data_IF_389430526021
#
_entry.id   IF_389430526021
#
_cell.length_a   1.000
_cell.length_b   1.000
_cell.length_c   1.000
_cell.angle_alpha   90.00
_cell.angle_beta   90.00
_cell.angle_gamma   90.00
#
_symmetry.space_group_name_H-M   'P 1'
#
loop_
_entity.id
_entity.type
_entity.pdbx_description
1 polymer ?
#
# COMPACT_ATOMS: atom_id res chain seq x y z
N UNK A 1 6.64 32.69 21.08
CA UNK A 1 7.15 32.44 22.02
C UNK A 1 8.45 31.62 21.26
N UNK A 2 9.71 31.81 22.31
CA UNK A 2 10.67 30.89 21.70
C UNK A 2 11.31 29.64 22.80
N UNK A 3 11.13 28.23 22.16
CA UNK A 3 11.63 27.04 23.46
C UNK A 3 12.53 26.54 22.57
N UNK A 4 13.94 26.28 23.19
CA UNK A 4 15.10 26.08 22.78
C UNK A 4 15.56 24.63 23.71
N UNK A 5 14.84 24.36 24.67
CA UNK A 5 15.03 23.10 25.46
C UNK A 5 13.32 22.63 26.66
N UNK A 6 12.89 21.63 26.16
CA UNK A 6 11.97 21.26 27.02
C UNK A 6 12.04 19.83 26.96
N UNK A 7 11.33 19.10 28.22
CA UNK A 7 11.33 17.92 28.49
C UNK A 7 10.04 17.87 28.66
N UNK A 8 9.16 17.11 28.04
CA UNK A 8 7.47 17.03 27.81
C UNK A 8 7.45 15.51 28.66
N UNK A 9 6.78 15.13 29.78
CA UNK A 9 6.07 13.94 30.07
C UNK A 9 4.92 13.97 29.11
N UNK A 10 4.43 12.21 29.37
CA UNK A 10 3.10 12.09 28.51
C UNK A 10 2.02 13.29 29.36
N UNK A 11 2.18 13.09 30.64
CA UNK A 11 0.88 14.07 31.37
C UNK A 11 1.15 15.81 30.58
N UNK A 12 1.97 16.13 30.61
CA UNK A 12 2.36 17.16 30.19
C UNK A 12 1.85 17.74 28.19
N UNK A 13 2.21 16.28 28.00
CA UNK A 13 1.53 16.60 26.48
C UNK A 13 -0.07 16.58 26.68
N UNK A 14 -0.95 15.68 27.43
CA UNK A 14 -2.17 15.52 27.42
C UNK A 14 -2.65 17.09 28.24
N UNK A 15 -1.95 17.80 29.39
CA UNK A 15 -2.08 19.05 29.53
C UNK A 15 -2.30 20.12 28.78
N UNK A 16 -1.00 19.75 27.71
CA UNK A 16 -0.90 20.94 26.72
C UNK A 16 -2.31 20.40 25.78
N UNK A 17 -2.42 19.65 25.43
CA UNK A 17 -3.54 19.39 24.25
C UNK A 17 -4.54 19.70 24.75
N UNK A 18 -5.03 19.22 26.16
CA UNK A 18 -6.18 19.55 26.79
C UNK A 18 -6.64 21.35 26.58
N UNK A 19 -5.64 22.16 27.26
CA UNK A 19 -5.19 23.35 27.12
C UNK A 19 -5.68 24.22 26.02
N UNK A 20 -5.10 23.64 24.70
CA UNK A 20 -5.89 24.11 23.66
C UNK A 20 -7.24 24.08 22.73
N UNK A 21 -7.31 22.73 23.19
CA UNK A 21 -9.15 21.64 22.85
C UNK A 21 -9.85 22.34 23.96
N UNK A 22 -9.89 22.97 24.99
CA UNK A 22 -10.49 23.34 25.90
C UNK A 22 -11.55 22.27 26.43
N UNK A 23 -11.15 20.87 26.32
CA UNK A 23 -11.58 19.54 26.72
C UNK A 23 -10.46 18.85 27.45
N UNK A 24 -11.06 17.94 28.13
CA UNK A 24 -10.11 16.63 28.24
C UNK A 24 -9.91 15.93 27.36
N UNK A 25 -8.76 15.32 26.74
CA UNK A 25 -8.00 14.62 25.78
C UNK A 25 -7.37 13.76 25.91
N UNK A 26 -7.79 12.69 26.08
CA UNK A 26 -6.92 10.99 26.25
C UNK A 26 -6.06 10.42 25.08
N UNK A 27 -4.94 10.65 25.33
CA UNK A 27 -3.67 10.22 24.84
C UNK A 27 -4.33 8.98 24.04
N UNK A 28 -3.44 9.06 22.51
CA UNK A 28 -3.32 7.58 21.94
C UNK A 28 -2.36 6.96 22.94
N UNK A 29 -2.46 5.41 22.80
CA UNK A 29 -1.37 4.68 23.45
C UNK A 29 -0.20 4.81 22.78
N UNK A 30 0.02 4.80 21.58
CA UNK A 30 1.24 5.09 20.56
C UNK A 30 2.34 6.49 21.64
N UNK A 31 1.11 7.47 21.94
CA UNK A 31 1.81 8.80 22.37
C UNK A 31 2.22 8.39 23.76
N UNK A 32 1.57 7.50 24.66
CA UNK A 32 1.63 7.11 25.83
C UNK A 32 2.92 6.49 25.95
N UNK A 33 3.39 5.53 24.86
CA UNK A 33 5.02 4.93 24.97
C UNK A 33 5.83 5.67 24.63
N UNK A 34 5.91 7.22 24.07
CA UNK A 34 7.05 7.81 23.87
C UNK A 34 7.62 8.18 25.36
N UNK A 35 6.76 7.97 26.32
CA UNK A 35 7.17 8.44 27.97
C UNK A 35 7.72 9.84 27.73
N UNK A 36 9.22 10.06 28.92
CA UNK A 36 9.30 11.37 28.31
C UNK A 36 9.95 11.97 26.80
N UNK A 37 9.63 12.69 26.70
CA UNK A 37 10.14 13.48 25.35
C UNK A 37 11.10 14.62 25.93
N UNK A 38 12.19 14.67 25.40
CA UNK A 38 13.00 15.50 25.38
C UNK A 38 13.09 16.24 23.97
N UNK A 39 13.05 17.80 23.91
CA UNK A 39 12.84 18.44 22.62
C UNK A 39 14.17 19.27 22.49
N UNK A 40 14.76 19.59 21.98
CA UNK A 40 16.12 20.35 21.28
C UNK A 40 16.20 21.13 20.34
N UNK A 41 15.92 22.51 20.26
CA UNK A 41 15.64 22.74 18.99
C UNK A 41 14.91 24.36 19.23
N UNK A 42 14.23 25.14 18.13
CA UNK A 42 13.43 26.19 18.32
C UNK A 42 11.56 25.67 17.91
N UNK A 43 11.30 26.45 18.24
CA UNK A 43 9.40 26.30 18.43
C UNK A 43 9.28 27.81 18.61
N UNK A 44 8.66 28.51 17.47
CA UNK A 44 8.61 29.96 17.39
C UNK A 44 7.14 30.04 17.04
N UNK A 45 6.78 31.25 17.10
CA UNK A 45 5.28 31.57 16.32
C UNK A 45 4.20 31.41 16.95
N UNK A 46 2.82 31.67 16.32
CA UNK A 46 1.65 31.61 16.81
C UNK A 46 0.73 30.46 16.39
N UNK A 47 -0.40 30.58 17.08
CA UNK A 47 -1.16 28.81 16.92
C UNK A 47 -1.46 28.92 15.09
N UNK A 48 -1.91 30.06 14.72
CA UNK A 48 -2.31 30.10 12.94
C UNK A 48 -0.90 29.84 12.08
N UNK A 49 0.19 30.48 12.90
CA UNK A 49 1.57 29.57 12.49
C UNK A 49 2.91 29.67 12.66
N UNK A 50 3.26 27.93 13.21
CA UNK A 50 3.88 27.37 14.42
C UNK A 50 5.06 26.88 13.22
N UNK A 51 6.22 27.60 13.90
CA UNK A 51 7.64 26.84 13.29
C UNK A 51 8.63 25.61 14.49
N UNK A 52 8.48 24.81 14.01
CA UNK A 52 9.48 23.82 14.77
C UNK A 52 10.52 22.89 13.82
N UNK A 53 11.63 23.73 14.66
CA UNK A 53 12.77 23.00 13.99
C UNK A 53 13.88 22.72 15.28
N UNK A 54 14.12 21.67 14.99
CA UNK A 54 14.68 20.81 16.34
C UNK A 54 14.83 19.19 16.31
N UNK A 55 15.30 18.40 17.55
CA UNK A 55 15.10 17.29 17.49
C UNK A 55 14.55 16.96 18.69
N UNK A 56 13.34 15.80 18.40
CA UNK A 56 12.89 15.03 19.67
C UNK A 56 13.64 13.55 19.91
N UNK A 57 13.60 13.72 20.98
CA UNK A 57 14.32 12.28 21.54
C UNK A 57 13.14 11.73 22.74
N UNK A 58 13.13 10.10 22.56
CA UNK A 58 12.30 9.08 23.57
C UNK A 58 12.98 7.93 23.62
N UNK A 59 11.99 7.45 24.62
CA UNK A 59 12.91 5.68 24.87
C UNK A 59 12.74 5.19 23.65
N UNK A 60 12.03 5.24 22.51
CA UNK A 60 11.46 4.51 21.16
C UNK A 60 12.51 5.22 20.21
N UNK A 61 13.70 6.23 20.29
CA UNK A 61 14.27 6.78 18.99
C UNK A 61 14.28 8.30 19.06
N UNK A 62 14.91 8.97 17.93
CA UNK A 62 14.90 10.50 17.83
C UNK A 62 14.47 11.04 16.30
N UNK A 63 13.50 11.73 16.37
CA UNK A 63 13.02 12.65 15.35
C UNK A 63 13.68 14.11 14.95
N UNK A 64 14.33 14.34 13.76
CA UNK A 64 14.43 15.72 13.33
C UNK A 64 13.48 15.90 12.86
N UNK A 65 13.00 17.39 13.03
CA UNK A 65 12.11 18.24 12.66
C UNK A 65 12.40 19.72 11.91
N UNK A 66 12.02 20.16 10.83
CA UNK A 66 11.62 21.22 10.73
C UNK A 66 10.53 21.80 9.46
N UNK A 67 9.43 21.98 10.40
CA UNK A 67 8.59 21.79 9.92
C UNK A 67 7.18 23.09 10.07
N UNK A 68 6.89 23.87 9.38
CA UNK A 68 5.70 24.97 9.86
C UNK A 68 4.08 24.02 9.65
N UNK A 69 3.45 24.25 10.60
CA UNK A 69 2.29 24.26 10.78
C UNK A 69 1.35 25.46 11.11
N UNK A 70 0.10 25.47 10.53
CA UNK A 70 -0.41 26.82 10.56
C UNK A 70 -2.59 26.41 9.27
N UNK A 71 -2.91 27.51 10.13
CA UNK A 71 -4.10 27.88 8.97
C UNK A 71 -3.83 28.90 8.17
N UNK A 72 -4.84 28.93 7.35
CA UNK A 72 -4.95 30.17 5.87
C UNK A 72 -6.40 30.24 5.86
N UNK A 73 -7.51 30.68 7.00
CA UNK A 73 -8.70 30.65 7.21
C UNK A 73 -9.74 31.52 5.91
N UNK A 74 -8.65 32.69 5.68
CA UNK A 74 -9.36 33.16 4.43
C UNK A 74 -9.50 32.76 2.90
N UNK A 75 -8.20 31.68 2.99
CA UNK A 75 -8.34 30.55 1.83
C UNK A 75 -9.23 29.56 1.73
N UNK A 76 -9.96 29.21 2.45
CA UNK A 76 -10.98 27.98 3.40
C UNK A 76 -9.72 27.18 3.86
N UNK A 77 -7.96 27.94 3.90
CA UNK A 77 -7.03 26.41 4.44
C UNK A 77 -7.49 26.35 5.81
N UNK A 78 -8.33 25.12 6.55
CA UNK A 78 -8.25 24.74 7.98
C UNK A 78 -6.58 24.17 8.90
N UNK A 79 -6.01 23.71 7.65
CA UNK A 79 -4.72 23.25 8.63
C UNK A 79 -3.52 23.22 7.09
N UNK A 80 -2.22 23.70 7.89
CA UNK A 80 -1.29 23.19 6.69
C UNK A 80 -0.35 22.81 7.40
N UNK A 81 0.54 21.48 6.88
CA UNK A 81 1.99 20.97 7.42
C UNK A 81 2.70 20.82 5.95
N UNK A 82 3.68 21.49 6.38
CA UNK A 82 4.68 21.96 5.74
C UNK A 82 6.13 21.51 6.11
N UNK A 83 7.17 21.00 5.41
CA UNK A 83 8.42 20.80 5.84
C UNK A 83 9.37 19.56 5.53
N UNK A 84 10.23 19.04 6.45
CA UNK A 84 10.85 17.86 6.23
C UNK A 84 10.98 17.08 7.73
N UNK A 85 10.86 15.70 7.75
CA UNK A 85 10.51 14.80 8.97
C UNK A 85 12.24 13.91 8.84
N UNK A 86 13.24 13.90 9.82
CA UNK A 86 13.80 12.20 9.84
C UNK A 86 14.07 11.84 10.56
N UNK A 87 14.64 10.62 10.68
CA UNK A 87 14.50 9.56 11.71
C UNK A 87 15.61 8.51 11.50
N UNK A 88 16.78 8.79 12.14
CA UNK A 88 18.21 7.70 12.00
C UNK A 88 17.76 6.25 12.93
N UNK A 89 16.58 6.21 13.57
CA UNK A 89 16.14 4.93 13.98
C UNK A 89 14.99 5.29 15.03
N UNK A 90 13.63 4.94 14.46
CA UNK A 90 12.65 4.70 15.47
C UNK A 90 12.23 3.74 15.46
N UNK A 91 11.91 3.26 16.61
CA UNK A 91 11.61 1.67 17.12
C UNK A 91 9.87 1.71 17.14
N UNK A 92 9.53 1.20 15.95
CA UNK A 92 8.09 1.17 15.65
C UNK A 92 7.16 -0.24 16.50
N UNK A 93 8.40 -1.16 16.63
CA UNK A 93 6.92 -2.09 17.40
C UNK A 93 7.39 -1.36 19.01
N UNK A 94 7.81 -1.05 19.54
CA UNK A 94 7.55 -0.57 20.99
C UNK A 94 6.40 0.42 20.75
N UNK A 95 6.60 1.72 20.00
CA UNK A 95 5.62 2.65 19.45
C UNK A 95 3.79 1.80 19.56
N UNK A 96 4.11 0.79 18.38
CA UNK A 96 2.39 0.11 18.08
C UNK A 96 2.30 -1.02 19.09
N UNK A 97 3.18 -1.52 20.02
CA UNK A 97 2.90 -3.04 20.48
C UNK A 97 3.21 -3.97 20.02
N UNK A 98 2.78 -4.89 21.04
CA UNK A 98 2.78 -6.27 20.33
C UNK A 98 1.57 -6.81 19.40
N UNK A 99 2.38 -7.48 18.20
CA UNK A 99 1.72 -8.00 17.05
C UNK A 99 2.05 -7.09 16.08
N UNK A 100 2.08 -6.19 16.31
CA UNK A 100 2.66 -5.03 15.04
C UNK A 100 3.89 -5.52 14.38
N UNK A 101 3.96 -5.77 12.96
CA UNK A 101 4.65 -6.57 12.07
C UNK A 101 5.77 -5.41 12.19
N UNK A 102 5.94 -4.03 12.31
CA UNK A 102 6.93 -3.55 11.80
C UNK A 102 7.86 -3.13 13.19
N UNK A 103 9.18 -3.10 12.88
CA UNK A 103 10.29 -2.92 13.63
C UNK A 103 10.81 -1.25 13.58
N UNK A 104 12.00 -1.80 13.38
CA UNK A 104 13.36 -0.31 13.32
C UNK A 104 12.86 0.22 12.01
N UNK A 105 12.62 1.49 12.36
CA UNK A 105 12.77 2.47 10.84
C UNK A 105 13.67 3.72 10.70
N UNK A 106 14.50 3.45 9.34
CA UNK A 106 15.14 4.69 9.34
C UNK A 106 14.58 6.00 8.40
N UNK A 107 14.54 6.96 8.06
CA UNK A 107 14.21 7.17 7.09
C UNK A 107 13.45 9.24 7.08
N UNK A 108 13.32 9.76 5.69
CA UNK A 108 13.09 10.85 5.60
C UNK A 108 12.37 11.49 5.00
N UNK A 109 11.48 12.25 5.14
CA UNK A 109 10.06 13.11 4.50
C UNK A 109 9.94 13.97 4.60
N UNK A 110 10.05 14.51 3.41
CA UNK A 110 9.33 15.85 2.80
C UNK A 110 7.74 16.26 2.41
N UNK A 111 7.35 16.81 3.38
CA UNK A 111 5.90 17.04 3.31
C UNK A 111 5.37 18.60 2.77
N UNK A 112 4.52 18.74 2.13
CA UNK A 112 3.60 20.24 1.55
C UNK A 112 1.96 19.41 1.47
N UNK A 113 1.46 19.61 2.81
CA UNK A 113 0.04 19.05 3.35
C UNK A 113 -0.94 20.19 3.54
N UNK A 114 -2.06 20.30 2.75
CA UNK A 114 -3.13 21.25 3.49
C UNK A 114 -4.33 20.72 3.32
N UNK A 115 -5.04 21.35 4.45
CA UNK A 115 -6.89 20.83 4.47
C UNK A 115 -7.92 21.68 4.17
N UNK A 116 -8.44 21.79 3.13
CA UNK A 116 -9.43 22.43 2.76
C UNK A 116 -10.43 21.75 3.67
N UNK A 117 -11.45 23.13 3.89
CA UNK A 117 -12.80 22.90 4.59
C UNK A 117 -13.61 22.16 3.69
N UNK A 118 -13.99 22.54 2.17
CA UNK A 118 -14.74 21.39 1.32
C UNK A 118 -13.70 20.35 0.86
N UNK A 119 -12.71 20.69 0.42
CA UNK A 119 -12.12 19.36 -0.33
C UNK A 119 -11.60 18.30 0.44
N UNK A 120 -11.21 18.62 1.63
CA UNK A 120 -10.28 17.67 2.51
C UNK A 120 -8.60 17.95 2.62
N UNK A 121 -8.04 16.97 1.97
CA UNK A 121 -6.57 16.84 2.39
C UNK A 121 -6.11 16.87 1.22
N UNK A 122 -5.57 17.40 0.81
CA UNK A 122 -4.34 17.54 -0.40
C UNK A 122 -3.13 18.19 -0.43
N UNK A 123 -1.75 17.76 -1.22
CA UNK A 123 -0.72 18.10 -1.06
C UNK A 123 0.49 17.35 -1.73
N UNK A 124 1.74 17.41 -1.60
CA UNK A 124 2.94 16.25 -1.85
C UNK A 124 3.30 15.67 -0.79
N UNK A 125 4.48 14.67 -1.04
CA UNK A 125 4.90 13.71 -0.03
C UNK A 125 6.04 13.64 -1.12
N UNK A 126 7.25 13.62 -0.28
CA UNK A 126 8.92 12.65 -0.86
C UNK A 126 9.26 12.26 0.35
N UNK A 127 9.15 10.83 0.10
CA UNK A 127 9.66 9.86 1.30
C UNK A 127 11.22 9.31 0.70
N UNK A 128 12.62 9.28 1.49
CA UNK A 128 13.17 8.15 1.26
C UNK A 128 13.31 7.49 2.64
N UNK A 129 13.63 5.92 2.49
CA UNK A 129 13.38 5.15 3.19
C UNK A 129 14.68 4.57 2.90
N UNK A 130 15.58 4.51 4.24
CA UNK A 130 16.98 3.80 3.98
C UNK A 130 16.56 2.42 4.35
N UNK A 131 15.73 2.22 5.76
CA UNK A 131 15.59 1.10 6.00
C UNK A 131 14.30 0.88 7.09
N UNK A 132 13.26 0.02 6.56
CA UNK A 132 12.41 -0.20 7.58
C UNK A 132 12.03 -2.08 7.85
N UNK A 133 12.03 -2.16 9.10
CA UNK A 133 12.02 -3.62 9.51
C UNK A 133 10.07 -3.93 9.30
N UNK A 134 9.71 -5.10 8.72
CA UNK A 134 8.40 -5.93 8.34
C UNK A 134 8.83 -7.31 8.61
N UNK A 135 7.73 -7.90 9.44
CA UNK A 135 7.85 -9.15 9.66
C UNK A 135 9.42 -9.48 9.87
N UNK A 136 10.21 -9.24 10.63
CA UNK A 136 11.65 -9.57 10.84
C UNK A 136 12.41 -9.38 9.39
N UNK A 137 12.25 -9.12 8.52
CA UNK A 137 13.13 -8.53 7.35
C UNK A 137 13.08 -7.21 7.53
N UNK A 138 14.50 -6.89 6.79
CA UNK A 138 14.69 -5.02 6.83
C UNK A 138 14.85 -4.84 5.15
N UNK A 139 13.79 -4.50 5.14
CA UNK A 139 13.68 -3.51 3.65
C UNK A 139 14.91 -2.43 3.69
N UNK A 140 14.90 -1.99 2.16
CA UNK A 140 16.19 -1.33 1.95
C UNK A 140 15.93 -0.35 0.93
N UNK A 141 16.53 1.17 1.12
CA UNK A 141 16.23 2.29 -0.49
C UNK A 141 14.86 1.87 -0.78
N UNK A 142 13.93 2.65 0.02
CA UNK A 142 13.13 2.61 -0.76
C UNK A 142 12.47 4.23 -1.07
N UNK A 143 12.19 4.29 -2.36
CA UNK A 143 11.87 5.93 -2.53
C UNK A 143 10.35 6.02 -2.86
N UNK A 144 9.56 6.97 -2.47
CA UNK A 144 8.08 7.39 -2.56
C UNK A 144 8.13 9.08 -2.92
N UNK A 145 7.06 9.14 -3.76
CA UNK A 145 7.59 10.65 -4.57
C UNK A 145 5.65 10.70 -5.48
N UNK A 146 4.98 11.72 -4.41
CA UNK A 146 3.48 12.18 -5.64
C UNK A 146 2.85 13.34 -4.92
N UNK A 147 1.63 12.97 -5.19
CA UNK A 147 0.54 14.13 -5.15
C UNK A 147 -0.80 13.33 -4.60
N UNK A 148 -1.18 13.99 -3.81
CA UNK A 148 -2.57 12.86 -2.84
C UNK A 148 -3.14 13.80 -2.73
N UNK A 149 -4.77 13.78 -2.99
CA UNK A 149 -5.89 14.26 -2.57
C UNK A 149 -6.83 13.55 -1.66
N UNK A 150 -7.97 14.12 -1.44
CA UNK A 150 -8.72 13.07 0.10
C UNK A 150 -8.75 11.77 -0.48
N UNK A 151 -9.14 11.36 -1.90
CA UNK A 151 -9.32 9.87 -2.55
C UNK A 151 -8.23 9.64 -3.80
N UNK A 152 -7.37 10.08 -3.80
CA UNK A 152 -6.15 9.79 -4.73
C UNK A 152 -5.11 9.99 -4.16
N UNK A 153 -4.03 9.04 -4.88
CA UNK A 153 -2.76 9.75 -5.02
C UNK A 153 -2.28 9.16 -6.50
N UNK A 154 -1.32 10.05 -6.88
CA UNK A 154 -0.32 10.22 -8.11
C UNK A 154 1.16 9.91 -7.95
N UNK A 155 1.77 9.01 -8.31
CA UNK A 155 3.65 8.90 -8.23
C UNK A 155 3.85 7.93 -8.48
N UNK A 156 4.79 7.83 -7.76
CA UNK A 156 5.76 6.86 -8.20
C UNK A 156 6.19 5.88 -6.79
N UNK A 157 6.96 4.93 -6.93
CA UNK A 157 7.21 4.30 -5.86
C UNK A 157 8.85 3.48 -6.14
N UNK A 158 9.70 3.41 -5.93
CA UNK A 158 10.96 2.85 -5.80
C UNK A 158 11.24 1.67 -4.98
N UNK A 159 11.61 1.23 -5.08
CA UNK A 159 12.74 -0.14 -4.36
C UNK A 159 14.09 -0.97 -4.94
N UNK A 160 14.84 -0.64 -4.04
CA UNK A 160 16.19 -1.20 -4.65
C UNK A 160 16.86 -1.87 -3.72
N UNK A 161 15.80 -3.18 -3.10
CA UNK A 161 16.13 -4.31 -2.10
C UNK A 161 16.75 -5.42 -2.89
N UNK A 162 17.98 -5.76 -1.77
CA UNK A 162 18.53 -7.08 -2.56
C UNK A 162 17.93 -8.46 -3.03
N UNK A 163 16.76 -8.42 -2.10
CA UNK A 163 15.54 -9.17 -2.82
C UNK A 163 14.46 -9.18 -3.11
N UNK A 164 14.63 -7.82 -4.01
CA UNK A 164 13.60 -7.24 -4.97
C UNK A 164 13.66 -5.99 -5.33
N UNK A 165 13.86 -5.27 -6.73
CA UNK A 165 14.14 -4.18 -7.42
C UNK A 165 11.68 -4.16 -7.37
N UNK A 166 11.62 -2.91 -7.16
CA UNK A 166 10.22 -2.58 -7.61
C UNK A 166 10.66 -0.64 -8.41
N UNK A 167 9.97 -0.86 -9.97
CA UNK A 167 9.16 0.36 -9.86
C UNK A 167 8.40 0.27 -10.62
N UNK A 168 7.43 1.48 -9.91
CA UNK A 168 5.77 1.45 -9.86
C UNK A 168 5.44 2.91 -10.51
N UNK A 169 4.82 3.52 -11.07
CA UNK A 169 4.37 4.96 -11.58
C UNK A 169 2.68 5.12 -11.72
N UNK A 170 1.77 5.83 -11.41
CA UNK A 170 0.89 6.02 -11.92
C UNK A 170 -0.32 6.82 -10.82
N UNK A 171 -1.67 6.13 -10.93
CA UNK A 171 -2.84 7.07 -10.04
C UNK A 171 -3.50 6.17 -9.45
N UNK A 172 -3.81 6.25 -8.08
CA UNK A 172 -4.64 5.54 -7.69
C UNK A 172 -5.80 6.48 -7.50
N UNK A 173 -7.63 6.26 -7.86
CA UNK A 173 -8.46 7.24 -6.91
C UNK A 173 -9.29 6.20 -6.86
N UNK A 174 -10.00 6.67 -5.39
CA UNK A 174 -11.18 6.03 -5.16
C UNK A 174 -12.67 7.10 -4.96
N UNK A 175 -13.79 6.48 -5.91
CA UNK A 175 -15.02 7.26 -6.08
C UNK A 175 -16.12 6.28 -5.21
N UNK A 176 -16.73 6.83 -4.41
CA UNK A 176 -17.85 6.37 -4.10
C UNK A 176 -17.01 4.40 -3.40
N UNK A 177 -18.07 3.52 -4.34
CA UNK A 177 -17.84 2.41 -4.00
C UNK A 177 -16.68 1.80 -5.22
N UNK A 178 -16.21 2.63 -6.05
CA UNK A 178 -15.49 2.34 -6.77
C UNK A 178 -14.13 2.88 -6.92
N UNK A 179 -12.97 1.97 -6.82
CA UNK A 179 -11.66 2.73 -6.92
C UNK A 179 -11.06 2.43 -9.24
N UNK A 180 -10.35 3.70 -9.15
CA UNK A 180 -9.36 3.42 -10.39
C UNK A 180 -8.18 3.49 -10.44
N UNK A 181 -7.36 2.52 -10.82
CA UNK A 181 -6.16 2.10 -10.86
C UNK A 181 -5.51 2.25 -12.69
N UNK A 182 -4.65 3.16 -12.75
CA UNK A 182 -3.80 3.26 -13.73
C UNK A 182 -2.62 3.63 -13.26
N UNK A 183 -1.45 2.34 -13.69
CA UNK A 183 -0.31 2.34 -13.39
C UNK A 183 0.58 1.32 -14.37
N UNK A 184 2.44 1.57 -14.34
CA UNK A 184 3.04 0.53 -14.93
C UNK A 184 3.56 0.41 -13.25
N UNK A 185 4.16 -1.12 -13.87
CA UNK A 185 5.44 -1.63 -13.07
C UNK A 185 5.97 -2.56 -13.52
N UNK A 186 7.22 -2.30 -12.94
CA UNK A 186 8.46 -2.82 -13.40
C UNK A 186 8.73 -3.88 -11.73
N UNK A 187 8.95 -5.14 -11.72
CA UNK A 187 9.37 -5.71 -10.73
C UNK A 187 10.24 -6.95 -11.29
N UNK A 188 11.57 -6.72 -10.82
CA UNK A 188 12.65 -7.75 -10.93
C UNK A 188 13.50 -8.62 -9.81
N UNK A 189 13.39 -9.73 -10.14
CA UNK A 189 14.40 -10.28 -9.13
C UNK A 189 13.59 -10.85 -7.85
N UNK A 190 12.30 -10.48 -7.95
CA UNK A 190 11.51 -10.55 -6.82
C UNK A 190 11.43 -12.01 -5.90
N UNK A 191 12.06 -12.16 -4.58
CA UNK A 191 11.95 -12.96 -4.04
C UNK A 191 11.25 -13.41 -2.53
N UNK A 192 10.14 -13.12 -2.61
CA UNK A 192 8.69 -13.13 -1.43
C UNK A 192 9.12 -14.02 -0.25
N UNK A 193 9.93 -15.07 -0.29
CA UNK A 193 10.33 -15.90 0.70
C UNK A 193 11.65 -15.33 1.94
N UNK A 194 12.65 -14.72 0.55
CA UNK A 194 13.45 -14.03 1.03
C UNK A 194 13.04 -12.81 1.78
N UNK A 195 12.17 -11.80 1.36
CA UNK A 195 11.56 -10.99 2.17
C UNK A 195 10.48 -11.27 3.57
N UNK A 196 10.51 -12.20 3.46
CA UNK A 196 9.15 -13.14 4.59
C UNK A 196 7.86 -12.70 4.44
N UNK A 197 7.26 -12.49 3.08
CA UNK A 197 6.14 -12.25 2.30
C UNK A 197 5.50 -13.25 2.10
N UNK A 198 5.55 -14.65 1.84
CA UNK A 198 5.31 -15.56 1.51
C UNK A 198 6.51 -17.12 2.07
N UNK A 199 5.97 -18.30 1.87
CA UNK A 199 6.47 -19.20 2.54
C UNK A 199 6.07 -20.57 1.63
N UNK A 200 5.13 -20.84 0.91
CA UNK A 200 4.50 -21.72 0.06
C UNK A 200 5.08 -21.71 -0.73
N UNK A 201 6.41 -21.42 -1.60
CA UNK A 201 7.62 -22.03 -2.68
C UNK A 201 9.13 -22.07 -2.68
N UNK A 202 9.74 -23.11 -2.84
CA UNK A 202 11.10 -23.17 -2.38
C UNK A 202 11.69 -22.05 -3.57
N UNK A 203 12.54 -20.58 -2.64
CA UNK A 203 13.27 -19.55 -3.57
C UNK A 203 12.91 -19.22 -5.00
N UNK A 204 10.84 -19.06 -4.61
CA UNK A 204 10.68 -18.21 -6.27
C UNK A 204 11.71 -16.78 -5.91
N UNK A 205 11.29 -16.19 -7.36
CA UNK A 205 12.30 -15.55 -7.88
C UNK A 205 11.15 -14.83 -8.88
N UNK A 206 10.52 -13.78 -8.65
CA UNK A 206 9.90 -13.55 -9.80
C UNK A 206 10.29 -12.09 -10.45
N UNK A 207 9.89 -11.69 -12.17
CA UNK A 207 10.05 -10.54 -12.59
C UNK A 207 9.03 -10.31 -13.92
N UNK A 208 8.61 -9.65 -13.90
CA UNK A 208 7.97 -8.60 -14.40
C UNK A 208 7.50 -7.37 -14.74
N UNK A 209 6.97 -6.98 -16.07
CA UNK A 209 6.23 -5.94 -16.01
C UNK A 209 5.08 -5.54 -16.56
N UNK A 210 4.41 -4.64 -16.24
CA UNK A 210 2.72 -4.75 -15.92
C UNK A 210 2.45 -3.48 -16.43
N UNK A 211 1.20 -3.23 -16.75
CA UNK A 211 0.73 -1.79 -17.07
C UNK A 211 -1.32 -1.93 -16.63
N UNK A 212 -1.60 -1.53 -16.08
CA UNK A 212 -2.72 -1.63 -15.65
C UNK A 212 -3.20 -0.17 -15.89
N UNK A 213 -4.53 -0.07 -16.42
CA UNK A 213 -5.66 0.21 -16.65
C UNK A 213 -7.12 -0.08 -16.53
N UNK A 214 -7.30 0.09 -14.75
CA UNK A 214 -9.07 -0.53 -14.78
C UNK A 214 -10.02 0.20 -13.64
N UNK A 215 -11.11 -0.24 -13.32
CA UNK A 215 -11.86 0.18 -12.45
C UNK A 215 -12.56 -1.07 -11.62
N UNK A 216 -12.77 -0.93 -10.65
CA UNK A 216 -13.28 -1.88 -10.02
C UNK A 216 -12.74 -2.09 -8.19
N UNK A 217 -13.58 -2.38 -7.29
CA UNK A 217 -12.79 -2.79 -6.09
C UNK A 217 -12.62 -4.08 -5.58
N UNK A 218 -13.17 -5.27 -6.15
CA UNK A 218 -13.07 -6.31 -6.19
C UNK A 218 -12.62 -6.95 -7.75
N UNK A 219 -12.57 -8.14 -7.78
CA UNK A 219 -12.61 -8.57 -9.16
C UNK A 219 -13.48 -9.04 -10.05
N UNK A 220 -14.51 -9.20 -9.31
CA UNK A 220 -15.46 -9.65 -9.51
C UNK A 220 -16.76 -8.57 -10.15
N UNK A 221 -16.16 -7.23 -10.04
CA UNK A 221 -16.46 -5.90 -10.69
C UNK A 221 -15.40 -5.08 -11.55
N UNK A 222 -14.06 -5.82 -11.66
CA UNK A 222 -13.44 -5.27 -12.30
C UNK A 222 -13.80 -4.90 -13.95
N UNK A 223 -13.27 -3.67 -14.47
CA UNK A 223 -13.23 -3.40 -15.87
C UNK A 223 -11.98 -2.50 -16.10
N UNK A 224 -11.93 -2.67 -17.49
CA UNK A 224 -10.30 -2.54 -17.66
C UNK A 224 -9.68 -3.47 -18.54
N UNK A 225 -8.13 -3.19 -18.77
CA UNK A 225 -6.96 -3.87 -19.12
C UNK A 225 -6.15 -3.74 -18.60
N UNK A 226 -5.13 -5.19 -18.01
CA UNK A 226 -4.33 -5.22 -17.43
C UNK A 226 -3.24 -6.24 -18.67
N UNK A 227 -2.11 -5.23 -18.88
CA UNK A 227 -1.20 -5.96 -19.96
C UNK A 227 0.37 -6.83 -18.98
N UNK A 228 0.63 -7.46 -19.06
CA UNK A 228 2.28 -8.31 -18.58
C UNK A 228 2.37 -7.98 -19.86
N UNK A 229 3.85 -7.64 -19.87
CA UNK A 229 4.79 -7.86 -21.42
C UNK A 229 5.71 -8.92 -21.08
N UNK A 230 5.98 -9.18 -19.98
CA UNK A 230 6.91 -10.24 -19.64
C UNK A 230 6.64 -10.63 -18.09
N UNK A 231 6.66 -11.78 -18.47
CA UNK A 231 6.84 -12.77 -16.89
C UNK A 231 7.57 -14.10 -16.87
N UNK A 232 8.50 -13.57 -15.87
CA UNK A 232 9.31 -14.88 -15.39
C UNK A 232 9.07 -15.40 -14.15
N UNK A 233 8.62 -16.79 -13.54
CA UNK A 233 8.74 -16.86 -12.38
C UNK A 233 9.51 -18.97 -12.53
N UNK A 234 10.37 -18.22 -11.39
CA UNK A 234 11.60 -19.16 -11.08
C UNK A 234 11.01 -20.11 -9.73
N UNK A 235 11.29 -21.12 -10.11
CA UNK A 235 11.96 -21.69 -8.27
C UNK A 235 12.27 -23.00 -8.12
N UNK A 236 13.19 -23.76 -7.33
CA UNK A 236 14.06 -24.69 -7.01
C UNK A 236 14.20 -25.88 -8.03
N UNK A 237 12.41 -26.32 -8.54
CA UNK A 237 12.55 -27.46 -9.51
C UNK A 237 12.12 -26.94 -10.62
N UNK A 238 11.51 -25.66 -10.85
CA UNK A 238 10.87 -25.44 -12.38
C UNK A 238 11.08 -23.61 -12.58
N UNK A 239 10.82 -23.46 -14.34
CA UNK A 239 10.82 -22.04 -14.60
C UNK A 239 9.78 -22.08 -15.45
N UNK A 240 8.86 -20.81 -15.37
CA UNK A 240 7.67 -20.20 -16.00
C UNK A 240 8.44 -19.07 -16.56
N UNK A 241 7.87 -19.36 -17.78
CA UNK A 241 7.98 -18.12 -18.65
C UNK A 241 6.76 -17.54 -19.63
N UNK A 242 6.20 -16.23 -19.91
CA UNK A 242 5.47 -15.90 -20.61
C UNK A 242 5.60 -14.80 -21.13
N UNK A 243 5.94 -14.43 -22.04
CA UNK A 243 5.98 -13.25 -23.23
C UNK A 243 5.35 -12.25 -23.09
N UNK A 244 3.97 -12.18 -22.55
CA UNK A 244 2.99 -11.33 -23.14
C UNK A 244 1.47 -11.82 -22.40
N UNK A 245 0.76 -11.26 -22.02
CA UNK A 245 -0.39 -11.32 -21.33
C UNK A 245 -1.33 -10.80 -21.36
N UNK A 246 -2.13 -10.02 -21.93
CA UNK A 246 -3.33 -9.02 -21.77
C UNK A 246 -4.58 -9.93 -21.22
N UNK A 247 -5.37 -9.33 -20.29
CA UNK A 247 -6.41 -9.81 -19.87
C UNK A 247 -7.42 -7.99 -19.98
N UNK A 248 -8.38 -8.35 -20.29
CA UNK A 248 -9.52 -7.47 -20.67
C UNK A 248 -10.73 -7.80 -19.61
N UNK A 249 -11.16 -6.52 -18.96
CA UNK A 249 -13.00 -7.20 -18.37
C UNK A 249 -13.45 -6.26 -18.53
N UNK A 250 -14.93 -6.39 -18.69
CA UNK A 250 -15.95 -5.68 -19.01
C UNK A 250 -17.21 -5.95 -18.68
N UNK A 251 -18.25 -4.98 -18.44
CA UNK A 251 -20.04 -5.43 -18.24
C UNK A 251 -20.20 -5.58 -16.64
N UNK A 252 -21.33 -6.06 -16.02
CA UNK A 252 -21.81 -6.05 -15.11
C UNK A 252 -22.73 -6.89 -14.85
N UNK A 253 -22.34 -7.57 -13.97
CA UNK A 253 -23.34 -8.61 -13.01
C UNK A 253 -23.90 -9.74 -14.34
N UNK A 254 -24.54 -9.42 -14.89
CA UNK A 254 -25.35 -10.91 -15.43
C UNK A 254 -24.74 -11.01 -17.09
N UNK A 255 -23.42 -9.86 -16.97
CA UNK A 255 -23.54 -9.45 -18.63
C UNK A 255 -21.70 -9.39 -18.58
N UNK A 256 -21.10 -10.33 -18.06
CA UNK A 256 -19.81 -9.92 -18.02
C UNK A 256 -18.78 -10.62 -19.50
N UNK A 257 -18.19 -9.87 -19.52
CA UNK A 257 -17.15 -10.39 -20.51
C UNK A 257 -15.20 -10.36 -20.07
N UNK A 258 -14.99 -11.14 -19.52
CA UNK A 258 -13.37 -11.32 -19.89
C UNK A 258 -12.60 -11.80 -20.95
N UNK A 259 -11.77 -11.35 -21.31
CA UNK A 259 -10.98 -11.79 -22.04
C UNK A 259 -9.26 -12.33 -21.83
N UNK A 260 -8.80 -13.42 -22.00
CA UNK A 260 -7.48 -13.43 -21.83
C UNK A 260 -6.85 -13.98 -23.09
N UNK A 261 -5.75 -12.91 -23.29
CA UNK A 261 -4.67 -13.34 -24.28
C UNK A 261 -3.22 -13.60 -24.03
N UNK A 262 -2.58 -15.00 -24.61
CA UNK A 262 -1.75 -14.74 -24.09
C UNK A 262 -0.14 -15.73 -25.30
N UNK A 263 0.65 -15.65 -25.10
CA UNK A 263 1.79 -16.47 -26.14
C UNK A 263 1.62 -18.21 -25.76
N UNK A 264 0.65 -18.74 -25.01
CA UNK A 264 -0.08 -20.12 -24.42
C UNK A 264 -1.48 -20.37 -24.66
N UNK A 265 -2.18 -19.77 -23.98
CA UNK A 265 -3.56 -19.31 -23.49
C UNK A 265 -4.39 -18.39 -24.42
N UNK A 266 -5.33 -19.05 -25.03
CA UNK A 266 -6.64 -17.64 -24.86
C UNK A 266 -7.91 -18.07 -24.09
N UNK A 267 -8.48 -16.95 -24.23
CA UNK A 267 -9.73 -17.70 -22.80
C UNK A 267 -10.60 -16.57 -23.12
N UNK A 268 -11.71 -16.64 -23.25
CA UNK A 268 -12.91 -16.10 -22.84
C UNK A 268 -14.01 -16.52 -22.31
N UNK A 269 -14.81 -15.92 -21.48
CA UNK A 269 -15.85 -16.31 -20.55
C UNK A 269 -16.78 -14.84 -20.52
N UNK A 270 -18.11 -15.15 -20.82
CA UNK A 270 -19.26 -14.75 -21.08
C UNK A 270 -20.35 -14.82 -20.15
N UNK A 271 -20.81 -14.06 -19.64
CA UNK A 271 -22.20 -14.15 -18.97
C UNK A 271 -22.33 -13.54 -17.30
N UNK A 272 -23.35 -14.63 -16.92
CA UNK A 272 -23.31 -14.13 -14.74
C UNK A 272 -22.16 -15.02 -14.42
N UNK A 273 -20.96 -14.66 -14.03
CA UNK A 273 -20.39 -15.69 -13.23
C UNK A 273 -19.92 -14.69 -11.86
N UNK A 274 -19.49 -15.41 -10.62
CA UNK A 274 -18.52 -14.39 -9.37
C UNK A 274 -17.14 -14.99 -9.68
N UNK A 275 -15.72 -15.03 -9.85
CA UNK A 275 -14.85 -15.66 -9.34
C UNK A 275 -14.32 -16.47 -8.29
N UNK A 276 -15.32 -16.13 -7.18
CA UNK A 276 -15.18 -16.82 -5.61
C UNK A 276 -16.23 -17.89 -6.18
N UNK A 277 -16.97 -17.95 -6.92
CA UNK A 277 -17.34 -19.56 -6.70
C UNK A 277 -17.41 -20.32 -8.38
N UNK A 278 -16.99 -19.36 -9.49
CA UNK A 278 -16.41 -20.11 -10.67
C UNK A 278 -15.70 -21.39 -10.87
N UNK A 279 -14.46 -20.89 -9.59
CA UNK A 279 -12.94 -21.83 -9.74
C UNK A 279 -13.96 -23.40 -8.56
N UNK A 280 -14.14 -23.07 -7.56
CA UNK A 280 -14.77 -24.26 -7.04
C UNK A 280 -16.18 -25.09 -7.82
N UNK A 281 -16.88 -24.56 -8.82
CA UNK A 281 -17.81 -24.95 -9.31
C UNK A 281 -16.96 -25.85 -10.83
N UNK A 282 -15.72 -25.29 -11.27
CA UNK A 282 -15.16 -25.91 -11.95
C UNK A 282 -14.48 -27.26 -11.35
N UNK A 283 -13.69 -27.05 -10.27
CA UNK A 283 -13.54 -28.51 -9.80
C UNK A 283 -14.59 -29.19 -9.19
N UNK A 284 -15.24 -28.91 -8.94
CA UNK A 284 -16.71 -29.78 -8.64
C UNK A 284 -17.41 -30.40 -9.66
N UNK A 285 -17.56 -29.60 -10.95
CA UNK A 285 -17.98 -30.34 -12.13
C UNK A 285 -16.51 -31.51 -12.85
N UNK A 286 -15.32 -30.93 -13.16
CA UNK A 286 -14.28 -31.94 -13.07
C UNK A 286 -14.05 -33.15 -12.00
N UNK A 287 -14.34 -32.76 -10.85
CA UNK A 287 -14.40 -34.04 -10.11
C UNK A 287 -15.20 -35.47 -10.42
N UNK A 288 -16.05 -35.47 -10.98
CA UNK A 288 -16.84 -36.53 -11.96
C UNK A 288 -15.29 -37.19 -12.95
N UNK A 289 -15.06 -36.44 -13.57
CA UNK A 289 -14.20 -36.90 -14.60
C UNK A 289 -12.53 -37.43 -14.89
N UNK A 290 -12.36 -36.61 -13.29
CA UNK A 290 -10.68 -36.75 -13.02
C UNK A 290 -10.24 -36.41 -11.33
N UNK A 291 -11.05 -37.54 -10.67
CA UNK A 291 -10.81 -38.17 -9.15
C UNK A 291 -9.06 -37.60 -8.76
N UNK A 292 -8.15 -37.99 -9.69
CA UNK A 292 -7.02 -38.11 -9.09
C UNK A 292 -6.46 -36.98 -8.59
N UNK A 293 -6.39 -35.87 -9.16
CA UNK A 293 -6.29 -33.96 -9.65
C UNK A 293 -7.11 -33.41 -8.20
N UNK A 294 -7.82 -33.59 -7.59
CA UNK A 294 -8.60 -32.87 -7.01
C UNK A 294 -9.30 -33.78 -5.58
N UNK A 295 -8.38 -33.69 -4.87
CA UNK A 295 -8.11 -33.56 -3.10
C UNK A 295 -8.25 -32.60 -2.37
N UNK A 296 -9.31 -31.85 -2.56
CA UNK A 296 -9.92 -31.02 -1.31
C UNK A 296 -11.15 -31.28 -0.73
N UNK A 297 -11.06 -31.15 0.67
CA UNK A 297 -12.15 -31.23 1.39
C UNK A 297 -12.72 -29.55 1.41
N UNK A 298 -13.54 -29.49 0.71
CA UNK A 298 -14.70 -28.08 0.47
C UNK A 298 -15.31 -27.80 1.87
N UNK A 299 -15.42 -26.76 2.73
CA UNK A 299 -16.42 -26.60 3.45
C UNK A 299 -17.82 -25.95 2.42
N UNK A 300 -18.56 -26.54 2.85
CA UNK A 300 -20.43 -26.25 1.75
C UNK A 300 -20.44 -24.97 1.63
N UNK A 301 -19.63 -24.12 0.80
CA UNK A 301 -20.24 -22.58 0.46
C UNK A 301 -21.22 -22.42 -0.15
N UNK A 302 -22.35 -21.45 0.18
CA UNK A 302 -23.93 -21.10 -0.71
C UNK A 302 -23.09 -20.96 -2.28
N UNK A 303 -23.70 -22.11 -3.02
CA UNK A 303 -23.34 -21.82 -4.30
C UNK A 303 -24.22 -20.79 -4.84
N UNK A 304 -23.39 -19.69 -5.53
CA UNK A 304 -24.35 -18.68 -6.30
C UNK A 304 -24.61 -19.14 -7.45
N UNK A 305 -25.40 -18.94 -8.09
CA UNK A 305 -25.28 -20.00 -9.81
C UNK A 305 -24.64 -19.08 -10.82
N UNK A 306 -24.06 -19.51 -11.45
CA UNK A 306 -22.95 -19.12 -12.37
C UNK A 306 -23.48 -19.54 -13.96
N UNK A 307 -24.02 -18.84 -14.54
CA UNK A 307 -24.54 -19.19 -16.16
C UNK A 307 -23.51 -18.13 -17.03
N UNK A 308 -22.37 -19.33 -17.72
CA UNK A 308 -21.86 -18.97 -18.63
C UNK A 308 -20.97 -19.42 -19.40
N UNK A 309 -20.38 -18.56 -20.33
CA UNK A 309 -20.15 -19.49 -21.97
C UNK A 309 -18.50 -19.42 -21.20
N UNK A 310 -17.46 -20.69 -21.90
CA UNK A 310 -16.15 -20.18 -21.75
C UNK A 310 -15.68 -20.66 -22.74
N UNK A 311 -14.80 -20.58 -23.42
CA UNK A 311 -13.79 -20.65 -24.79
C UNK A 311 -12.39 -20.60 -24.39
N UNK A 312 -11.34 -21.98 -24.29
CA UNK A 312 -10.50 -21.95 -24.29
C UNK A 312 -9.50 -22.26 -25.33
N UNK A 313 -8.48 -21.67 -26.09
CA UNK A 313 -7.69 -22.59 -26.72
C UNK A 313 -6.14 -22.18 -25.98
N UNK A 314 -6.10 -23.44 -26.22
CA UNK A 314 -4.55 -23.38 -26.07
C UNK A 314 -2.88 -23.42 -26.99
N UNK A 315 -2.28 -23.03 -27.30
CA UNK A 315 -1.78 -22.05 -28.18
C UNK A 315 -0.11 -23.77 -28.30
N UNK A 316 0.07 -23.81 -29.12
CA UNK A 316 0.70 -25.16 -29.51
C UNK A 316 2.69 -24.01 -29.05
N UNK A 317 3.10 -24.88 -27.80
CA UNK A 317 4.03 -24.35 -27.71
C UNK A 317 5.28 -25.49 -27.63
N UNK A 318 5.87 -25.58 -29.07
CA UNK A 318 7.06 -26.51 -29.21
C UNK A 318 7.94 -25.61 -28.87
#
# INVERSE_FOLDING_TARGET
GQVNKMDITTDGIAGLVTTFNKKPVILPDPIVKLGTVNFTGEISGFFDNLVAFGKFSSAIGSVQTDMIFGSDKENGITAYLKGHVSTPGLQLDELFGEGNPYGKTKLSISLDAKRHEHTGFFGNIKANIDEVEYRKYTYTDIQLSGNFKKNSFDGMVQVNDPNGKLYAEGMFRHEGQNSMFNFTANLQHFRPDSLNLIDKYESPDISLSLNADFTGNNIDNLEGNISIDSLSFKTAPSSFFLKKLLVTASGHSLDRHLTISSDILNGEITGAYSFKTIVPSFMNTFKGYIPALINVTQKKQKVEENNFSLLLTVENTD
#
